data_IF_609054255142
#
_entry.id   IF_609054255142
#
_cell.length_a   1.000
_cell.length_b   1.000
_cell.length_c   1.000
_cell.angle_alpha   90.00
_cell.angle_beta   90.00
_cell.angle_gamma   90.00
#
_symmetry.space_group_name_H-M   'P 1'
#
loop_
_entity.id
_entity.type
_entity.pdbx_description
1 polymer ?
#
# COMPACT_ATOMS: atom_id res chain seq x y z
N UNK A 1 1.09 -0.33 11.27
CA UNK A 1 1.65 1.37 11.18
C UNK A 1 2.00 1.40 10.15
N UNK A 2 1.10 2.63 9.45
CA UNK A 2 1.71 3.42 8.33
C UNK A 2 2.36 3.84 8.24
N UNK A 3 2.78 4.55 7.60
CA UNK A 3 3.49 6.35 7.63
C UNK A 3 4.67 6.39 6.09
N UNK A 4 4.70 7.88 6.23
CA UNK A 4 5.38 8.55 5.14
C UNK A 4 6.98 8.99 5.88
N UNK A 5 7.82 8.65 5.35
CA UNK A 5 9.54 9.06 6.07
C UNK A 5 10.14 10.41 4.94
N UNK A 6 11.19 10.77 5.03
CA UNK A 6 11.82 11.55 4.31
C UNK A 6 12.87 10.48 3.75
N UNK A 7 14.01 11.03 2.51
CA UNK A 7 15.26 10.28 2.45
C UNK A 7 15.95 9.97 3.10
N UNK A 8 15.93 10.64 4.20
CA UNK A 8 16.80 10.48 5.76
C UNK A 8 16.43 9.43 7.05
N UNK A 9 15.12 8.84 6.42
CA UNK A 9 14.45 8.17 7.08
C UNK A 9 13.45 8.55 8.08
N UNK A 10 13.82 9.74 8.11
CA UNK A 10 12.74 10.54 9.73
C UNK A 10 10.75 10.63 9.14
N UNK A 11 10.98 10.50 10.12
CA UNK A 11 8.92 10.18 10.66
C UNK A 11 8.36 11.56 10.13
N UNK A 12 7.94 11.69 8.79
CA UNK A 12 6.87 12.98 8.49
C UNK A 12 5.31 12.91 9.13
N UNK A 13 4.72 12.10 8.68
CA UNK A 13 3.37 11.39 9.40
C UNK A 13 3.16 9.89 9.25
N UNK A 14 2.12 9.58 9.98
CA UNK A 14 1.63 7.85 10.03
C UNK A 14 0.14 8.26 10.38
N UNK A 15 -0.04 7.03 9.89
CA UNK A 15 -1.76 6.76 10.29
C UNK A 15 -1.72 5.36 11.02
N UNK A 16 -2.44 5.37 12.02
CA UNK A 16 -2.77 3.68 12.66
C UNK A 16 -4.42 3.60 12.35
N UNK A 17 -4.82 2.28 11.90
CA UNK A 17 -6.39 2.06 11.99
C UNK A 17 -6.51 0.57 12.27
N UNK A 18 -7.27 0.40 13.13
CA UNK A 18 -8.24 -1.01 13.30
C UNK A 18 -8.73 -1.77 12.70
N UNK A 19 -8.41 -2.53 12.04
CA UNK A 19 -9.15 -3.49 10.62
C UNK A 19 -10.20 -4.42 10.86
N UNK A 20 -10.43 -4.75 12.06
CA UNK A 20 -11.85 -5.55 12.48
C UNK A 20 -11.09 -7.27 11.82
N UNK A 21 -12.04 -8.29 11.67
CA UNK A 21 -11.50 -9.46 11.77
C UNK A 21 -11.05 -9.68 9.75
N UNK A 22 -10.09 -9.30 9.55
CA UNK A 22 -9.67 -9.68 8.27
C UNK A 22 -8.16 -10.69 7.97
N UNK A 23 -8.22 -10.61 6.91
CA UNK A 23 -6.63 -11.49 6.46
C UNK A 23 -5.42 -10.64 6.36
N UNK A 24 -4.36 -11.21 7.15
CA UNK A 24 -3.54 -10.41 7.02
C UNK A 24 -3.17 -10.22 5.53
N UNK A 25 -2.99 -10.42 4.20
CA UNK A 25 -3.23 -10.19 3.46
C UNK A 25 -3.68 -8.70 2.80
N UNK A 26 -5.38 -8.73 3.14
CA UNK A 26 -5.92 -7.95 3.10
C UNK A 26 -5.21 -6.43 4.04
N UNK A 27 -4.84 -6.93 5.06
CA UNK A 27 -4.33 -5.80 6.18
C UNK A 27 -3.67 -5.25 5.29
N UNK A 28 -2.20 -5.56 4.69
CA UNK A 28 -1.23 -5.15 4.31
C UNK A 28 -1.34 -4.45 3.00
N UNK A 29 -2.54 -4.99 2.77
CA UNK A 29 -3.06 -4.25 1.13
C UNK A 29 -4.01 -3.15 1.26
N UNK A 30 -4.74 -3.28 2.87
CA UNK A 30 -4.92 -1.85 2.64
C UNK A 30 -4.08 -0.55 3.37
N UNK A 31 -3.28 -0.95 4.32
CA UNK A 31 -2.01 -0.33 5.06
C UNK A 31 -1.30 0.63 4.13
N UNK A 32 -1.01 0.21 2.91
CA UNK A 32 -0.45 0.12 1.74
C UNK A 32 -1.53 1.63 1.27
N UNK A 33 -2.50 1.43 0.65
CA UNK A 33 -3.53 1.93 0.01
C UNK A 33 -3.90 3.23 0.84
N UNK A 34 -3.96 3.13 2.14
CA UNK A 34 -3.95 4.55 3.01
C UNK A 34 -2.54 5.16 3.42
N UNK A 35 -1.21 4.65 3.05
CA UNK A 35 -0.31 5.12 2.53
C UNK A 35 0.05 5.69 1.25
N UNK A 36 -0.13 5.54 0.44
CA UNK A 36 -0.75 6.10 -0.96
C UNK A 36 -1.58 7.29 -0.71
N UNK A 37 -3.23 6.96 0.06
CA UNK A 37 -3.67 8.12 -0.02
C UNK A 37 -3.33 9.11 0.52
N UNK A 38 -2.34 8.54 1.48
CA UNK A 38 -1.85 9.78 2.97
C UNK A 38 -0.74 10.61 2.13
N UNK A 39 0.32 10.07 1.31
CA UNK A 39 1.01 10.58 -0.33
C UNK A 39 0.46 11.83 -0.93
N UNK A 40 -0.76 11.42 -0.84
CA UNK A 40 -1.17 12.01 -2.21
C UNK A 40 -1.91 13.29 -1.47
N UNK A 41 -3.11 13.13 -0.49
CA UNK A 41 -3.53 14.24 0.54
C UNK A 41 -2.54 15.13 1.00
N UNK A 42 -1.06 14.94 0.81
CA UNK A 42 0.13 15.45 1.18
C UNK A 42 0.73 16.32 -0.42
N UNK A 43 -0.02 15.78 -1.09
CA UNK A 43 0.72 16.82 -2.63
C UNK A 43 1.84 15.65 -3.14
N UNK A 44 2.26 14.48 -2.84
CA UNK A 44 3.04 14.01 -3.10
C UNK A 44 2.91 13.36 -4.28
N UNK A 45 3.31 13.58 -5.38
CA UNK A 45 2.88 12.91 -7.04
C UNK A 45 3.94 11.42 -7.11
N UNK A 46 5.47 11.34 -6.25
CA UNK A 46 5.90 10.39 -6.75
C UNK A 46 6.41 9.73 -5.21
N UNK A 47 6.08 8.62 -4.86
CA UNK A 47 6.96 7.69 -3.38
C UNK A 47 7.23 6.67 -3.77
N UNK A 48 8.37 5.77 -2.95
CA UNK A 48 8.25 4.85 -2.75
C UNK A 48 7.64 4.24 -1.62
N UNK A 49 7.68 2.67 -1.94
CA UNK A 49 7.19 2.14 -1.70
C UNK A 49 7.64 1.05 -0.83
N UNK A 50 8.01 0.96 0.75
CA UNK A 50 8.52 -0.16 1.33
C UNK A 50 7.43 -1.46 1.86
N UNK A 51 7.26 -2.66 1.55
CA UNK A 51 6.30 -3.37 2.31
C UNK A 51 7.20 -5.02 2.67
N UNK A 52 7.12 -5.11 3.61
CA UNK A 52 7.73 -6.60 4.29
C UNK A 52 7.42 -7.75 3.65
N UNK A 53 5.56 -7.70 3.31
CA UNK A 53 5.22 -8.58 2.46
C UNK A 53 5.57 -8.97 1.42
N UNK A 54 6.52 -9.67 1.56
CA UNK A 54 6.96 -10.25 0.09
C UNK A 54 6.10 -10.63 -1.25
N UNK A 55 5.07 -11.73 -0.72
CA UNK A 55 3.82 -12.50 -1.77
C UNK A 55 2.84 -10.93 -1.93
N UNK A 56 2.83 -10.06 -1.05
CA UNK A 56 1.73 -9.15 -1.51
C UNK A 56 2.64 -8.18 -3.16
N UNK A 57 3.98 -7.68 -2.32
CA UNK A 57 5.04 -7.01 -3.67
C UNK A 57 4.71 -7.85 -4.70
N UNK A 58 4.92 -9.48 -4.86
CA UNK A 58 4.84 -9.99 -6.36
C UNK A 58 3.59 -10.37 -6.54
N UNK A 59 2.42 -10.44 -5.83
CA UNK A 59 0.98 -10.01 -6.63
C UNK A 59 0.72 -8.95 -7.39
N UNK A 60 1.54 -7.26 -6.73
CA UNK A 60 1.42 -6.34 -7.36
C UNK A 60 2.28 -6.62 -8.94
N UNK A 61 3.39 -6.95 -9.04
CA UNK A 61 4.39 -7.44 -9.49
C UNK A 61 4.08 -7.98 -10.78
N UNK A 62 3.65 -9.03 -10.45
CA UNK A 62 3.46 -10.36 -11.53
C UNK A 62 1.92 -9.96 -11.96
N UNK A 63 0.73 -9.16 -11.13
CA UNK A 63 -0.24 -9.11 -11.54
C UNK A 63 -1.16 -10.27 -11.06
N UNK A 64 -0.67 -11.03 -9.96
CA UNK A 64 -1.22 -12.74 -9.52
C UNK A 64 -3.27 -12.43 -9.14
N UNK A 65 -3.71 -13.38 -10.31
CA UNK A 65 -4.86 -13.21 -10.32
C UNK A 65 -6.00 -13.51 -9.25
N UNK A 66 -5.07 -14.75 -8.49
CA UNK A 66 -5.62 -15.17 -7.02
C UNK A 66 -6.03 -14.02 -6.13
N UNK A 67 -5.44 -13.01 -5.92
CA UNK A 67 -5.76 -12.04 -5.13
C UNK A 67 -6.78 -10.96 -5.78
N UNK A 68 -6.58 -10.95 -7.22
CA UNK A 68 -7.47 -9.83 -7.99
C UNK A 68 -9.14 -9.86 -7.64
N UNK A 69 -9.39 -11.17 -6.38
CA UNK A 69 -10.76 -10.57 -6.35
C UNK A 69 -10.77 -10.04 -5.26
N UNK A 70 -9.59 -9.37 -4.55
CA UNK A 70 -9.97 -8.03 -3.71
C UNK A 70 -9.55 -7.27 -4.12
N UNK A 71 -10.73 -6.22 -3.72
CA UNK A 71 -10.68 -4.72 -3.81
C UNK A 71 -10.09 -3.81 -3.81
N UNK A 72 -8.66 -4.09 -2.51
CA UNK A 72 -7.71 -3.72 -2.41
C UNK A 72 -6.91 -3.80 -3.58
N UNK A 73 -6.20 -5.12 -3.81
CA UNK A 73 -5.33 -5.47 -4.69
C UNK A 73 -5.73 -4.75 -6.22
N UNK A 74 -7.38 -4.68 -6.41
CA UNK A 74 -7.19 -4.21 -8.08
C UNK A 74 -7.54 -2.98 -7.76
N UNK A 75 -7.54 -2.12 -7.04
CA UNK A 75 -7.11 -0.42 -6.66
C UNK A 75 -5.63 -0.60 -7.21
N UNK A 76 -4.51 -1.21 -6.09
CA UNK A 76 -3.69 -1.27 -6.52
C UNK A 76 -2.35 -1.55 -7.44
N UNK A 77 -3.19 -2.32 -8.47
CA UNK A 77 -2.62 -2.31 -9.61
C UNK A 77 -3.40 -1.52 -10.67
N UNK A 78 -4.30 -1.07 -10.65
CA UNK A 78 -4.37 0.10 -11.33
C UNK A 78 -4.03 1.63 -10.86
N UNK A 79 -2.97 1.37 -9.52
CA UNK A 79 -2.34 2.57 -9.22
C UNK A 79 -1.20 2.44 -9.41
N UNK A 80 -0.28 1.26 -9.32
CA UNK A 80 0.80 0.94 -9.67
C UNK A 80 1.54 0.55 -11.10
N UNK A 81 0.21 0.14 -11.58
CA UNK A 81 0.56 -0.49 -13.39
C UNK A 81 -0.09 1.15 -14.35
N UNK A 82 -0.16 1.77 -14.38
CA UNK A 82 -0.79 2.85 -14.97
C UNK A 82 0.84 3.67 -15.37
N UNK A 83 1.33 2.96 -16.46
CA UNK A 83 1.77 3.54 -17.62
C UNK A 83 1.11 5.21 -17.95
#
# INVERSE_FOLDING_TARGET
MTGLTDFARQWLVGCTKTLGDILLFQAEARSMMEGLKLAQDRGYRKVEVENDNALLIESIYCGISEFNGLAEMQQLNLICNRE
#
